data_IF_203898813372
#
_entry.id   IF_203898813372
#
_cell.length_a   1.000
_cell.length_b   1.000
_cell.length_c   1.000
_cell.angle_alpha   90.00
_cell.angle_beta   90.00
_cell.angle_gamma   90.00
#
_symmetry.space_group_name_H-M   'P 1'
#
loop_
_entity.id
_entity.type
_entity.pdbx_description
1 polymer ?
#
# COMPACT_ATOMS: atom_id res chain seq x y z
N UNK A 1 -27.73 -4.65 -17.98
CA UNK A 1 -27.07 -5.49 -19.29
C UNK A 1 -25.77 -4.24 -19.93
N UNK A 2 -25.00 -5.24 -19.69
CA UNK A 2 -23.64 -4.75 -20.38
C UNK A 2 -23.33 -5.49 -21.74
N UNK A 3 -23.63 -5.40 -22.80
CA UNK A 3 -23.42 -5.58 -24.13
C UNK A 3 -21.83 -6.41 -23.98
N UNK A 4 -21.73 -7.91 -24.01
CA UNK A 4 -20.84 -8.18 -24.13
C UNK A 4 -19.76 -8.05 -26.10
N UNK A 5 -18.80 -7.12 -26.01
CA UNK A 5 -18.33 -7.01 -27.16
C UNK A 5 -16.74 -7.90 -26.62
N UNK A 6 -16.78 -9.00 -27.96
CA UNK A 6 -16.09 -10.26 -27.47
C UNK A 6 -14.77 -9.31 -27.77
N UNK A 7 -14.15 -9.72 -26.97
CA UNK A 7 -12.29 -9.35 -27.47
C UNK A 7 -12.21 -11.05 -27.56
N UNK A 8 -10.95 -10.64 -28.73
CA UNK A 8 -10.45 -12.03 -29.49
C UNK A 8 -9.87 -12.87 -28.19
N UNK A 9 -9.42 -13.49 -28.16
CA UNK A 9 -8.97 -14.68 -27.23
C UNK A 9 -6.94 -14.24 -27.35
N UNK A 10 -6.87 -13.85 -28.02
CA UNK A 10 -5.32 -13.31 -27.87
C UNK A 10 -4.95 -12.11 -27.53
N UNK A 11 -5.90 -11.17 -27.83
CA UNK A 11 -5.90 -9.81 -27.36
C UNK A 11 -6.38 -9.91 -25.51
N UNK A 12 -7.13 -11.00 -25.33
CA UNK A 12 -7.49 -11.40 -23.81
C UNK A 12 -6.16 -11.81 -23.37
N UNK A 13 -5.32 -12.64 -23.72
CA UNK A 13 -4.85 -13.36 -23.20
C UNK A 13 -3.43 -11.91 -23.46
N UNK A 14 -3.30 -10.98 -23.60
CA UNK A 14 -1.95 -9.93 -24.37
C UNK A 14 -2.50 -9.13 -23.24
N UNK A 15 -3.54 -9.08 -22.95
CA UNK A 15 -4.23 -8.30 -21.56
C UNK A 15 -3.81 -8.20 -20.54
N UNK A 16 -3.86 -9.55 -20.41
CA UNK A 16 -4.18 -10.25 -18.59
C UNK A 16 -2.24 -10.12 -18.72
N UNK A 17 -1.71 -10.70 -19.60
CA UNK A 17 -0.33 -10.31 -19.32
C UNK A 17 0.25 -9.11 -19.16
N UNK A 18 -0.33 -7.95 -20.01
CA UNK A 18 0.15 -6.47 -19.41
C UNK A 18 -0.40 -6.15 -17.80
N UNK A 19 -1.48 -6.30 -17.82
CA UNK A 19 -2.01 -6.08 -16.27
C UNK A 19 -1.52 -7.32 -15.29
N UNK A 20 -1.03 -8.08 -14.98
CA UNK A 20 -0.14 -8.78 -14.42
C UNK A 20 1.28 -8.44 -14.07
N UNK A 21 1.98 -7.96 -15.17
CA UNK A 21 3.13 -7.13 -14.90
C UNK A 21 2.97 -5.77 -14.71
N UNK A 22 1.85 -5.19 -14.42
CA UNK A 22 1.67 -3.83 -14.17
C UNK A 22 1.07 -3.84 -12.64
N UNK A 23 0.43 -4.89 -12.25
CA UNK A 23 0.00 -5.69 -10.58
C UNK A 23 1.27 -5.94 -9.86
N UNK A 24 2.06 -6.35 -10.35
CA UNK A 24 3.05 -7.22 -9.75
C UNK A 24 4.62 -5.70 -9.24
N UNK A 25 4.08 -4.60 -10.24
CA UNK A 25 4.61 -3.07 -9.77
C UNK A 25 4.08 -2.71 -8.50
N UNK A 26 2.15 -2.75 -8.30
CA UNK A 26 1.77 -2.06 -7.40
C UNK A 26 1.54 -3.24 -6.23
N UNK A 27 1.85 -4.78 -6.19
CA UNK A 27 1.98 -5.46 -5.25
C UNK A 27 3.57 -5.07 -4.69
N UNK A 28 4.05 -4.76 -4.98
CA UNK A 28 5.56 -4.08 -4.64
C UNK A 28 5.45 -3.42 -3.45
N UNK A 29 4.90 -2.15 -4.37
CA UNK A 29 4.86 -0.69 -3.59
C UNK A 29 3.56 -1.29 -2.57
N UNK A 30 2.69 -1.75 -2.22
CA UNK A 30 1.75 -1.97 -1.38
C UNK A 30 2.46 -2.78 0.08
N UNK A 31 3.30 -3.60 -0.80
CA UNK A 31 3.80 -4.68 0.33
C UNK A 31 5.22 -3.53 1.33
N UNK A 32 5.54 -2.69 0.38
CA UNK A 32 6.79 -2.10 0.99
C UNK A 32 6.29 -0.95 1.92
N UNK A 33 5.13 -0.31 1.65
CA UNK A 33 4.59 0.57 2.19
C UNK A 33 3.74 0.32 3.55
N UNK A 34 3.17 -0.98 3.52
CA UNK A 34 2.94 -2.13 5.30
C UNK A 34 4.24 -2.16 5.58
N UNK A 35 5.58 -2.39 5.12
CA UNK A 35 6.42 -2.62 5.89
C UNK A 35 6.72 -1.80 6.79
N UNK A 36 6.81 -0.52 6.04
CA UNK A 36 7.46 0.57 6.49
C UNK A 36 6.38 1.36 7.36
N UNK A 37 4.94 1.08 7.53
CA UNK A 37 3.90 1.64 8.52
C UNK A 37 4.08 0.77 9.75
N UNK A 38 4.67 -0.54 9.65
CA UNK A 38 5.09 -1.79 10.82
C UNK A 38 6.40 -0.94 11.61
N UNK A 39 7.46 -0.96 10.62
CA UNK A 39 8.48 -0.50 11.10
C UNK A 39 8.24 0.69 12.03
N UNK A 40 7.56 1.70 11.37
CA UNK A 40 7.86 3.14 11.66
C UNK A 40 6.70 3.52 12.88
N UNK A 41 5.66 2.53 13.17
CA UNK A 41 4.60 2.33 13.91
C UNK A 41 5.12 1.68 15.50
N UNK A 42 5.71 0.24 15.28
CA UNK A 42 6.39 -0.20 16.53
C UNK A 42 7.42 0.02 16.88
N UNK A 43 8.56 1.36 16.25
CA UNK A 43 9.53 1.69 16.68
C UNK A 43 9.46 2.82 17.99
N UNK A 44 8.30 3.36 17.90
CA UNK A 44 8.03 4.10 18.98
C UNK A 44 7.76 3.67 20.31
N UNK A 45 6.97 2.53 20.39
CA UNK A 45 6.87 1.35 21.08
C UNK A 45 8.34 0.79 22.05
N UNK A 46 9.51 0.79 21.65
CA UNK A 46 10.71 0.91 22.05
C UNK A 46 11.53 1.83 21.86
N UNK A 47 11.36 2.50 23.52
CA UNK A 47 12.00 3.60 24.64
C UNK A 47 13.63 2.85 24.36
N UNK A 48 14.07 2.99 23.21
CA UNK A 48 15.74 2.46 23.24
C UNK A 48 16.53 3.56 24.04
N UNK A 49 15.98 4.76 24.30
CA UNK A 49 16.42 5.71 25.36
C UNK A 49 16.08 5.26 26.58
N UNK A 50 15.38 4.84 27.14
CA UNK A 50 15.08 4.43 28.37
C UNK A 50 15.77 3.44 29.06
N UNK A 51 15.72 2.08 28.41
CA UNK A 51 16.79 1.17 28.26
C UNK A 51 18.05 1.62 28.52
N UNK A 52 18.70 2.20 27.79
CA UNK A 52 19.83 2.76 27.84
C UNK A 52 20.39 3.49 28.97
N UNK A 53 19.41 4.33 29.50
CA UNK A 53 19.47 4.78 30.47
C UNK A 53 19.64 4.64 32.00
N UNK A 54 18.66 3.42 31.55
CA UNK A 54 18.68 2.58 33.34
C UNK A 54 19.57 1.36 33.27
N UNK A 55 20.20 0.92 31.82
CA UNK A 55 21.42 0.12 32.34
C UNK A 55 22.83 1.04 32.57
N UNK A 56 22.88 2.21 32.12
CA UNK A 56 24.06 2.56 31.71
C UNK A 56 24.28 3.92 32.77
N UNK A 57 22.88 4.29 33.76
CA UNK A 57 23.19 5.37 34.58
C UNK A 57 23.05 4.58 35.94
N UNK A 58 24.24 4.16 36.71
CA UNK A 58 23.87 3.87 38.41
C UNK A 58 23.78 5.34 38.72
N UNK A 59 22.82 6.43 38.98
CA UNK A 59 22.74 6.96 40.13
C UNK A 59 21.13 8.05 40.34
N UNK A 60 21.04 7.87 41.42
CA UNK A 60 19.85 7.79 42.33
C UNK A 60 19.69 9.54 42.02
N UNK A 61 18.32 9.64 41.77
CA UNK A 61 17.52 11.11 41.31
C UNK A 61 17.32 11.23 39.63
N UNK A 62 16.77 10.31 39.24
CA UNK A 62 15.75 10.29 38.19
C UNK A 62 14.11 10.79 39.11
N UNK A 63 14.08 12.10 39.23
CA UNK A 63 12.89 12.25 39.44
C UNK A 63 11.34 11.87 38.60
N UNK A 64 11.23 10.93 39.72
CA UNK A 64 9.98 9.58 39.18
C UNK A 64 8.84 11.11 38.80
N UNK A 65 8.98 12.09 38.12
CA UNK A 65 7.12 12.38 37.71
C UNK A 65 6.43 11.25 36.89
N UNK A 66 6.31 10.12 37.45
CA UNK A 66 5.00 9.18 37.00
C UNK A 66 3.98 10.12 37.31
N UNK A 67 3.74 11.23 36.03
CA UNK A 67 2.34 10.51 36.09
C UNK A 67 1.44 9.12 35.94
N UNK A 68 1.32 8.94 37.08
CA UNK A 68 0.65 7.57 37.14
C UNK A 68 -0.89 6.88 36.64
N UNK A 69 -1.27 8.53 35.48
CA UNK A 69 -2.34 7.91 34.96
C UNK A 69 -1.76 7.86 33.24
N UNK A 70 -0.93 7.99 32.69
CA UNK A 70 -0.14 7.81 31.41
C UNK A 70 0.06 6.58 31.40
N UNK A 71 -1.10 5.77 30.92
CA UNK A 71 -0.84 4.38 30.22
C UNK A 71 -0.44 5.22 28.54
N UNK A 72 0.81 4.50 28.31
CA UNK A 72 1.26 4.31 27.50
C UNK A 72 0.31 3.57 25.92
N UNK A 73 -0.93 4.34 25.28
CA UNK A 73 -1.52 3.25 24.76
C UNK A 73 -0.79 3.36 23.21
N UNK A 74 0.09 2.06 23.55
CA UNK A 74 0.95 1.47 22.67
C UNK A 74 -0.32 1.21 20.84
N UNK A 75 -0.96 2.07 19.99
CA UNK A 75 -2.00 2.09 18.95
C UNK A 75 -3.07 0.88 19.51
N UNK A 76 -3.25 0.44 20.11
CA UNK A 76 -3.77 -0.82 20.37
C UNK A 76 -2.94 -1.56 19.63
N UNK A 77 -2.83 -2.56 20.31
CA UNK A 77 -2.47 -3.93 19.52
C UNK A 77 -2.94 -4.23 18.68
N UNK A 78 -4.45 -3.94 18.38
CA UNK A 78 -5.17 -4.15 17.36
C UNK A 78 -4.63 -3.73 15.66
N UNK A 79 -5.10 -2.28 16.02
CA UNK A 79 -4.28 -1.63 14.69
C UNK A 79 -2.72 -2.50 14.35
N UNK A 80 -1.56 -2.56 15.08
CA UNK A 80 -0.70 -3.46 14.20
C UNK A 80 -1.15 -4.72 13.91
N UNK A 81 -2.27 -5.49 14.46
CA UNK A 81 -2.74 -6.93 14.08
C UNK A 81 -3.07 -6.57 12.69
N UNK A 82 -4.24 -5.58 12.53
CA UNK A 82 -4.12 -4.98 11.58
C UNK A 82 -3.42 -5.01 9.82
N UNK A 83 -2.70 -4.23 10.42
CA UNK A 83 -1.36 -3.97 9.40
C UNK A 83 -0.89 -5.63 9.09
N UNK A 84 -0.58 -6.02 10.25
CA UNK A 84 -0.30 -7.63 9.88
C UNK A 84 -1.42 -8.22 8.90
N UNK A 85 -2.30 -7.94 9.20
CA UNK A 85 -3.27 -9.13 8.18
C UNK A 85 -2.86 -8.16 6.81
N UNK A 86 -3.23 -7.03 6.43
CA UNK A 86 -3.34 -6.64 5.36
C UNK A 86 -1.79 -6.77 4.36
N UNK A 87 -0.94 -6.90 5.67
CA UNK A 87 0.62 -7.63 4.87
C UNK A 87 0.02 -9.14 4.37
N UNK A 88 -0.33 -9.96 4.79
CA UNK A 88 -0.54 -11.11 5.00
C UNK A 88 -1.84 -11.27 3.58
N UNK A 89 -2.80 -10.43 3.70
CA UNK A 89 -3.74 -10.10 2.40
C UNK A 89 -3.04 -9.68 0.89
N UNK A 90 -1.86 -8.96 1.29
CA UNK A 90 -0.86 -8.22 -0.04
C UNK A 90 -0.63 -9.93 -0.54
N UNK A 91 0.37 -10.77 0.50
CA UNK A 91 0.97 -11.62 0.62
C UNK A 91 0.12 -13.12 -0.21
N UNK A 92 -1.11 -13.50 -0.22
CA UNK A 92 -2.34 -14.10 -0.63
C UNK A 92 -2.58 -13.96 -1.72
N UNK A 93 -2.76 -12.64 -1.82
CA UNK A 93 -3.21 -11.75 -3.42
C UNK A 93 -1.90 -12.21 -4.20
N UNK A 94 -0.63 -11.89 -4.07
CA UNK A 94 0.62 -11.93 -5.03
C UNK A 94 0.57 -13.75 -5.53
N UNK A 95 0.37 -14.53 -4.27
CA UNK A 95 0.63 -16.04 -4.53
C UNK A 95 -0.64 -16.38 -5.69
N UNK A 96 -1.70 -16.01 -5.00
CA UNK A 96 -2.94 -16.36 -6.24
C UNK A 96 -2.42 -15.60 -7.72
N UNK A 97 -1.94 -14.56 -7.93
CA UNK A 97 -1.99 -14.11 -9.09
C UNK A 97 -1.09 -14.31 -9.74
N UNK A 98 -0.02 -14.65 -8.97
CA UNK A 98 1.02 -15.94 -9.72
C UNK A 98 0.70 -17.29 -10.26
N UNK A 99 -0.46 -17.74 -9.44
CA UNK A 99 -0.64 -18.85 -9.79
C UNK A 99 -1.36 -18.79 -10.79
N UNK A 100 -2.66 -18.09 -10.74
CA UNK A 100 -3.55 -17.60 -11.80
C UNK A 100 -3.73 -18.10 -13.39
N UNK A 101 -4.25 -19.01 -14.20
CA UNK A 101 -4.82 -18.66 -15.21
C UNK A 101 -5.02 -17.39 -16.05
N UNK A 102 -3.97 -17.13 -17.17
CA UNK A 102 -3.68 -15.70 -17.52
C UNK A 102 -4.88 -15.81 -18.68
N UNK A 103 -4.94 -16.84 -18.93
CA UNK A 103 -6.00 -16.95 -20.24
C UNK A 103 -7.29 -17.02 -19.97
N UNK A 104 -8.11 -16.14 -18.79
CA UNK A 104 -9.27 -16.87 -17.73
C UNK A 104 -10.03 -14.76 -18.06
N UNK A 105 -11.20 -15.03 -18.93
CA UNK A 105 -11.66 -14.14 -19.32
C UNK A 105 -11.99 -12.99 -18.22
N UNK A 106 -12.48 -13.49 -16.89
CA UNK A 106 -12.94 -12.39 -15.97
C UNK A 106 -11.48 -12.40 -14.69
N UNK A 107 -10.26 -12.90 -15.39
CA UNK A 107 -8.87 -12.34 -14.53
C UNK A 107 -8.71 -10.98 -14.60
N UNK A 108 -9.11 -10.13 -15.04
CA UNK A 108 -9.09 -8.37 -14.75
C UNK A 108 -10.01 -8.06 -13.88
N UNK A 109 -11.59 -8.37 -13.53
CA UNK A 109 -12.23 -7.79 -12.93
C UNK A 109 -11.93 -8.47 -11.53
N UNK A 110 -11.59 -9.54 -11.61
CA UNK A 110 -10.98 -10.42 -10.27
C UNK A 110 -9.78 -9.28 -9.20
N UNK A 111 -8.74 -9.34 -10.33
CA UNK A 111 -7.70 -8.39 -9.95
C UNK A 111 -7.81 -6.72 -9.64
N UNK A 112 -9.07 -6.31 -10.22
CA UNK A 112 -9.45 -5.02 -9.61
C UNK A 112 -10.50 -5.51 -8.39
N UNK A 113 -11.13 -6.57 -8.23
CA UNK A 113 -12.03 -6.26 -7.10
C UNK A 113 -10.77 -6.44 -5.95
N UNK A 114 -9.64 -7.63 -5.80
CA UNK A 114 -8.73 -7.72 -5.05
C UNK A 114 -8.04 -6.45 -4.35
N UNK A 115 -7.46 -5.54 -5.51
CA UNK A 115 -6.95 -4.15 -5.49
C UNK A 115 -7.94 -3.45 -4.53
N UNK A 116 -8.87 -2.95 -4.89
CA UNK A 116 -10.30 -2.78 -4.14
C UNK A 116 -10.40 -2.91 -2.82
N UNK A 117 -10.43 -4.51 -2.54
CA UNK A 117 -10.28 -4.83 -1.20
C UNK A 117 -9.09 -4.36 -0.22
N UNK A 118 -8.35 -4.39 -1.02
CA UNK A 118 -6.92 -4.12 -0.24
C UNK A 118 -7.13 -2.27 -0.23
N UNK A 119 -7.05 -2.01 -0.67
CA UNK A 119 -7.65 -0.42 -1.07
C UNK A 119 -8.28 0.46 0.20
N UNK A 120 -9.58 -1.07 0.19
CA UNK A 120 -10.51 -0.05 1.43
C UNK A 120 -9.51 -0.95 2.80
N UNK A 121 -9.14 -1.29 3.02
CA UNK A 121 -8.08 -2.18 3.90
C UNK A 121 -7.56 -0.80 4.26
N UNK A 122 -6.52 -0.14 3.19
CA UNK A 122 -5.89 0.95 3.62
C UNK A 122 -6.70 1.97 4.39
N UNK A 123 -7.48 2.35 3.34
CA UNK A 123 -8.42 3.09 3.94
C UNK A 123 -9.60 3.09 5.49
N UNK A 124 -9.37 1.99 5.74
CA UNK A 124 -9.51 1.51 7.34
C UNK A 124 -8.20 1.87 8.34
N UNK A 125 -7.04 1.52 7.81
CA UNK A 125 -5.91 1.55 8.72
C UNK A 125 -6.21 3.25 8.44
N UNK A 126 -5.95 3.94 7.89
CA UNK A 126 -5.77 5.35 8.00
C UNK A 126 -6.62 6.01 8.57
N UNK A 127 -8.21 5.54 8.76
CA UNK A 127 -8.89 5.75 9.65
C UNK A 127 -8.65 5.66 11.16
N UNK A 128 -8.31 4.26 11.47
CA UNK A 128 -7.73 4.45 12.71
C UNK A 128 -6.40 5.03 12.96
N UNK A 129 -5.58 5.62 12.45
CA UNK A 129 -4.49 5.65 12.60
C UNK A 129 -5.06 7.60 13.47
N UNK A 130 -5.43 7.98 12.05
CA UNK A 130 -6.31 8.96 12.37
C UNK A 130 -7.12 9.34 13.82
N UNK A 131 -7.54 8.87 13.97
CA UNK A 131 -8.58 8.45 15.46
C UNK A 131 -7.05 8.78 16.82
N UNK A 132 -6.11 8.41 16.31
CA UNK A 132 -5.12 8.52 17.26
C UNK A 132 -4.57 10.03 17.43
N UNK A 133 -4.50 10.83 16.45
CA UNK A 133 -4.34 12.41 16.35
C UNK A 133 -4.40 12.91 17.04
N UNK A 134 -6.13 12.66 17.34
CA UNK A 134 -7.47 13.27 17.86
C UNK A 134 -7.32 13.42 19.35
N UNK A 135 -6.61 12.42 20.24
CA UNK A 135 -6.27 12.25 20.91
C UNK A 135 -5.38 12.86 21.85
N UNK A 136 -5.55 13.82 22.69
CA UNK A 136 -5.00 14.73 23.61
C UNK A 136 -3.69 13.79 24.16
N UNK A 137 -4.10 12.45 24.94
CA UNK A 137 -2.93 11.84 26.01
C UNK A 137 -2.05 10.79 24.79
N UNK A 138 -2.14 11.37 23.10
CA UNK A 138 -1.28 10.34 22.44
C UNK A 138 0.12 11.47 22.40
N UNK A 139 1.30 10.37 22.38
CA UNK A 139 2.41 11.35 22.46
C UNK A 139 2.59 11.60 21.19
N UNK A 140 3.11 13.39 21.41
CA UNK A 140 3.73 14.33 20.24
C UNK A 140 4.82 13.64 18.91
N UNK A 141 5.55 12.58 19.67
CA UNK A 141 6.35 11.69 18.61
C UNK A 141 5.16 10.92 18.02
N UNK A 142 4.20 9.89 18.13
CA UNK A 142 3.35 9.79 17.25
C UNK A 142 2.45 10.37 16.35
N UNK A 143 2.21 11.48 16.77
CA UNK A 143 1.30 12.56 16.36
C UNK A 143 2.63 13.05 14.96
N UNK A 144 3.51 13.43 15.45
CA UNK A 144 4.50 13.82 14.56
C UNK A 144 4.77 12.83 13.26
N UNK A 145 5.10 11.35 14.02
CA UNK A 145 5.21 9.91 13.03
C UNK A 145 4.40 9.65 11.82
N UNK A 146 2.72 10.26 12.66
CA UNK A 146 1.57 10.21 11.76
C UNK A 146 1.54 11.22 10.70
N UNK A 147 1.88 12.28 10.90
CA UNK A 147 1.98 13.64 9.76
C UNK A 147 2.74 13.38 9.09
N UNK A 148 4.39 12.57 9.43
CA UNK A 148 5.55 12.18 8.62
C UNK A 148 4.76 10.96 7.47
N UNK A 149 3.63 10.15 7.80
CA UNK A 149 2.84 9.02 7.34
C UNK A 149 2.42 9.10 6.36
N UNK A 150 1.53 10.88 6.40
CA UNK A 150 0.58 11.16 5.72
C UNK A 150 0.70 11.34 4.27
N UNK A 151 2.34 11.98 3.33
CA UNK A 151 2.23 11.74 1.81
C UNK A 151 2.30 10.93 1.46
N UNK A 152 2.73 9.37 1.86
CA UNK A 152 3.07 8.17 1.54
C UNK A 152 1.81 7.48 1.46
N UNK A 153 0.70 8.05 2.37
CA UNK A 153 -0.71 7.20 2.39
C UNK A 153 -0.92 8.04 0.65
N UNK A 154 -1.35 9.35 0.53
CA UNK A 154 -1.75 9.84 -0.63
C UNK A 154 -1.33 9.21 -1.84
N UNK A 155 0.27 8.86 -1.67
CA UNK A 155 1.26 8.72 -3.08
C UNK A 155 0.26 7.31 -3.21
N UNK A 156 0.48 6.20 -2.32
CA UNK A 156 0.19 4.62 -2.43
C UNK A 156 -1.81 4.81 -3.09
N UNK A 157 -2.24 5.44 -2.82
CA UNK A 157 -3.67 5.94 -2.91
C UNK A 157 -4.02 6.26 -4.87
N UNK A 158 -2.78 7.66 -4.64
CA UNK A 158 -2.25 7.79 -5.81
C UNK A 158 -2.09 6.81 -6.91
N UNK A 159 -1.15 5.86 -6.76
CA UNK A 159 -0.67 4.57 -7.11
C UNK A 159 -1.83 3.32 -7.40
N UNK A 160 -2.36 3.11 -6.56
CA UNK A 160 -3.70 2.60 -6.80
C UNK A 160 -4.62 2.96 -7.87
N UNK A 161 -5.21 4.52 -7.50
CA UNK A 161 -5.87 4.71 -8.53
C UNK A 161 -5.68 4.94 -10.05
N UNK A 162 -3.70 5.54 -10.34
CA UNK A 162 -3.36 5.34 -11.55
C UNK A 162 -3.39 3.63 -12.12
N UNK A 163 -3.47 2.67 -11.55
CA UNK A 163 -3.15 1.67 -11.87
C UNK A 163 -4.63 1.55 -12.12
N UNK A 164 -5.68 1.68 -11.39
CA UNK A 164 -7.00 1.29 -12.14
C UNK A 164 -7.46 2.56 -12.98
N UNK A 165 -7.01 3.40 -13.52
CA UNK A 165 -7.19 3.87 -14.54
C UNK A 165 -6.57 3.08 -15.97
N UNK A 166 -5.50 2.68 -15.81
CA UNK A 166 -4.31 2.32 -16.92
C UNK A 166 -5.83 1.26 -17.38
N UNK A 167 -6.13 0.06 -16.17
CA UNK A 167 -6.44 -0.69 -16.45
C UNK A 167 -7.95 -0.86 -16.80
N UNK A 168 -8.41 0.09 -16.49
CA UNK A 168 -9.97 0.51 -17.76
C UNK A 168 -10.02 1.10 -19.03
N UNK A 169 -8.63 1.74 -19.07
CA UNK A 169 -8.32 2.28 -20.27
C UNK A 169 -7.79 1.16 -20.97
N UNK A 170 -7.05 0.31 -21.02
CA UNK A 170 -6.23 -1.00 -21.57
C UNK A 170 -8.00 -1.56 -21.67
N UNK A 171 -8.85 -2.49 -21.00
CA UNK A 171 -9.88 -2.70 -21.35
C UNK A 171 -10.81 -2.05 -22.64
N UNK A 172 -11.10 -0.67 -22.38
CA UNK A 172 -11.84 -0.19 -23.32
C UNK A 172 -11.01 -0.24 -24.53
N UNK A 173 -9.96 0.02 -24.84
CA UNK A 173 -9.14 -0.08 -26.01
C UNK A 173 -9.43 -1.09 -26.69
N UNK A 174 -9.18 -2.71 -25.88
CA UNK A 174 -8.95 -3.60 -26.42
C UNK A 174 -10.82 -4.08 -26.76
N UNK A 175 -11.76 -3.72 -26.12
CA UNK A 175 -13.35 -3.65 -26.58
C UNK A 175 -13.32 -3.13 -27.65
N UNK A 176 -12.70 -2.11 -28.24
CA UNK A 176 -12.78 -1.22 -28.97
C UNK A 176 -12.34 -1.56 -30.37
N UNK A 177 -10.95 -2.15 -30.32
CA UNK A 177 -9.83 -2.22 -31.22
C UNK A 177 -9.17 -3.67 -30.91
N UNK A 178 -9.54 -4.20 -30.42
CA UNK A 178 -9.18 -6.18 -30.12
C UNK A 178 -10.17 -7.12 -30.62
N UNK A 179 -11.09 -6.65 -31.20
CA UNK A 179 -12.13 -7.90 -31.92
C UNK A 179 -11.24 -8.98 -32.64
N UNK A 180 -10.12 -9.19 -33.43
CA UNK A 180 -9.57 -10.31 -34.42
C UNK A 180 -8.72 -10.09 -33.89
N UNK A 181 -8.21 -11.44 -33.80
CA UNK A 181 -7.07 -12.27 -33.75
C UNK A 181 -5.70 -12.18 -34.54
N UNK A 182 -6.31 -11.36 -35.57
CA UNK A 182 -5.00 -10.49 -36.54
C UNK A 182 -4.57 -8.96 -36.34
N UNK A 183 -5.23 -8.52 -35.56
CA UNK A 183 -4.65 -7.71 -35.12
C UNK A 183 -4.72 -7.30 -33.54
N UNK A 184 -3.38 -6.49 -33.27
CA UNK A 184 -3.52 -6.31 -31.98
C UNK A 184 -4.34 -5.10 -31.99
N UNK A 185 -4.92 -4.96 -30.45
CA UNK A 185 -5.54 -3.59 -29.75
C UNK A 185 -4.89 -2.53 -29.57
N UNK A 186 -5.12 -1.31 -29.95
CA UNK A 186 -4.54 -0.01 -30.14
C UNK A 186 -4.69 0.36 -28.57
N UNK A 187 -3.54 0.80 -27.82
CA UNK A 187 -3.59 1.69 -27.16
C UNK A 187 -3.28 3.29 -27.21
N UNK A 188 -4.23 4.28 -25.88
CA UNK A 188 -3.32 5.57 -26.28
C UNK A 188 -2.55 6.07 -25.83
N UNK A 189 -2.16 7.06 -26.23
CA UNK A 189 -0.38 7.48 -25.77
C UNK A 189 -0.92 8.04 -24.41
N UNK A 190 -1.84 8.65 -23.65
CA UNK A 190 -1.73 9.24 -22.41
C UNK A 190 -2.28 7.69 -21.73
N UNK A 191 -2.08 6.71 -21.96
CA UNK A 191 -1.86 4.93 -21.20
C UNK A 191 -0.61 5.16 -20.91
N UNK A 192 0.09 5.41 -22.15
CA UNK A 192 1.70 4.44 -21.93
C UNK A 192 2.84 6.08 -21.60
N UNK A 193 1.81 7.16 -20.51
CA UNK A 193 2.23 8.13 -19.90
C UNK A 193 1.63 7.85 -18.76
N UNK A 194 0.67 7.47 -18.24
CA UNK A 194 0.31 6.95 -17.16
C UNK A 194 0.98 5.66 -16.33
N UNK A 195 1.39 4.47 -17.52
CA UNK A 195 2.09 3.57 -17.25
C UNK A 195 3.63 4.27 -16.74
N UNK A 196 4.81 4.92 -17.33
CA UNK A 196 5.41 5.52 -17.38
C UNK A 196 5.60 6.28 -15.98
N UNK A 197 4.66 7.10 -15.36
CA UNK A 197 4.14 7.16 -14.25
C UNK A 197 4.03 6.69 -12.45
N UNK A 198 3.27 5.63 -13.28
CA UNK A 198 3.21 4.25 -12.15
C UNK A 198 4.62 3.61 -12.52
N UNK A 199 5.59 3.23 -13.02
CA UNK A 199 7.18 3.17 -12.90
C UNK A 199 8.04 3.78 -11.99
N UNK A 200 7.83 4.82 -12.24
CA UNK A 200 8.84 5.92 -12.10
C UNK A 200 8.38 5.93 -10.03
N UNK A 201 7.30 5.47 -9.69
CA UNK A 201 6.77 5.40 -8.60
C UNK A 201 7.53 3.98 -7.70
N UNK A 202 7.97 3.21 -8.24
CA UNK A 202 8.63 1.77 -8.08
C UNK A 202 9.46 1.66 -7.31
N UNK A 203 10.16 2.81 -6.96
CA UNK A 203 11.62 2.80 -5.96
C UNK A 203 11.48 3.92 -5.07
N UNK A 204 10.06 4.21 -4.55
CA UNK A 204 10.07 5.44 -3.83
C UNK A 204 10.25 5.50 -2.46
N UNK A 205 9.81 4.24 -2.49
CA UNK A 205 9.91 4.08 -0.62
C UNK A 205 11.27 3.89 -0.09
N UNK A 206 12.20 3.60 -0.79
CA UNK A 206 13.69 3.39 -0.48
C UNK A 206 14.68 4.56 -0.08
N UNK A 207 14.14 5.66 -0.28
CA UNK A 207 14.39 6.82 0.56
C UNK A 207 14.09 6.82 1.89
N UNK A 208 13.10 6.11 1.94
CA UNK A 208 12.34 6.79 3.57
C UNK A 208 12.86 6.40 4.59
N UNK A 209 13.21 5.44 4.81
CA UNK A 209 14.47 4.69 6.16
C UNK A 209 15.17 5.74 6.66
N UNK A 210 16.47 6.05 5.24
CA UNK A 210 17.48 6.96 5.48
C UNK A 210 16.49 8.11 6.06
N UNK A 211 15.59 8.97 5.77
CA UNK A 211 15.07 10.74 5.90
C UNK A 211 14.73 10.09 7.39
N UNK A 212 13.99 9.31 7.84
CA UNK A 212 13.21 9.28 9.73
C UNK A 212 14.86 8.85 10.33
N UNK A 213 16.29 8.00 9.76
CA UNK A 213 17.35 7.93 10.76
C UNK A 213 17.71 9.44 10.89
N UNK A 214 17.44 10.37 10.06
CA UNK A 214 18.05 12.16 9.56
C UNK A 214 17.51 12.60 10.94
N UNK A 215 16.31 12.30 11.53
CA UNK A 215 15.11 13.26 11.99
C UNK A 215 15.11 13.33 13.71
N UNK A 216 16.27 12.06 13.88
CA UNK A 216 16.36 11.46 15.53
C UNK A 216 17.49 12.33 16.12
#
# INVERSE_FOLDING_TARGET
MVHSVAISPRNIELLNKIIRELLASLERQMLEFVEILLDVLILPSSNKRNLVVSLAGGNKNLAFDEDEGMGYYDLGYNNIVGMIHLRNMILDFQKQNSSANISEVDYILQVLHQVDTIHNYFIHILKCLSLHVEVPICTSIYKTTLAVMLPYFEQMFFSMKTFYNIVCSLLDDARKTGLSDDDIFQVDSDVFVQIQQLKKLDHQFNGLIASLDTNN
#
